data_IF_190855669432
#
_entry.id   IF_190855669432
#
_cell.length_a   1.000
_cell.length_b   1.000
_cell.length_c   1.000
_cell.angle_alpha   90.00
_cell.angle_beta   90.00
_cell.angle_gamma   90.00
#
_symmetry.space_group_name_H-M   'P 1'
#
loop_
_entity.id
_entity.type
_entity.pdbx_description
1 polymer ?
#
# COMPACT_ATOMS: atom_id res chain seq x y z
N UNK A 1 -29.17 -8.75 4.09
CA UNK A 1 -29.04 -7.32 4.59
C UNK A 1 -29.71 -7.03 6.16
N UNK A 2 -28.18 -6.20 6.85
CA UNK A 2 -28.13 -6.12 7.94
C UNK A 2 -29.25 -5.13 8.54
N UNK A 3 -28.71 -3.79 7.70
CA UNK A 3 -30.00 -2.54 8.53
C UNK A 3 -30.17 -2.21 7.22
N UNK A 4 -31.30 -1.65 7.14
CA UNK A 4 -32.45 -1.69 5.72
C UNK A 4 -31.74 0.00 4.78
N UNK A 5 -31.84 -0.12 3.46
CA UNK A 5 -31.15 0.85 3.07
C UNK A 5 -31.65 2.13 2.85
N UNK A 6 -32.68 2.70 3.59
CA UNK A 6 -33.20 4.07 4.14
C UNK A 6 -32.15 4.11 5.07
N UNK A 7 -32.07 3.52 6.16
CA UNK A 7 -31.10 3.96 7.14
C UNK A 7 -29.57 3.54 6.86
N UNK A 8 -28.85 2.92 6.15
CA UNK A 8 -27.58 2.84 5.41
C UNK A 8 -27.14 4.50 4.58
N UNK A 9 -28.25 4.73 4.13
CA UNK A 9 -28.34 6.29 3.20
C UNK A 9 -28.01 7.28 3.90
N UNK A 10 -29.14 7.34 4.65
CA UNK A 10 -29.42 8.32 6.26
C UNK A 10 -27.54 8.33 6.90
N UNK A 11 -27.23 7.35 7.24
CA UNK A 11 -25.74 7.25 7.73
C UNK A 11 -24.86 7.11 7.19
N UNK A 12 -24.67 7.11 5.49
CA UNK A 12 -23.73 7.70 4.81
C UNK A 12 -23.92 8.94 4.71
N UNK A 13 -24.47 9.97 4.48
CA UNK A 13 -25.08 11.45 4.55
C UNK A 13 -24.90 12.07 5.68
N UNK A 14 -24.84 11.43 6.86
CA UNK A 14 -24.49 12.14 8.10
C UNK A 14 -22.76 12.07 8.43
N UNK A 15 -22.32 10.95 8.10
CA UNK A 15 -20.96 10.31 7.69
C UNK A 15 -20.54 11.56 6.97
N UNK A 16 -20.83 11.55 5.60
CA UNK A 16 -20.42 12.82 4.82
C UNK A 16 -20.69 13.72 5.29
N UNK A 17 -21.08 14.56 6.08
CA UNK A 17 -21.52 15.74 6.52
C UNK A 17 -20.55 15.91 7.94
N UNK A 18 -19.73 14.99 8.02
CA UNK A 18 -18.75 14.92 9.48
C UNK A 18 -19.74 15.07 10.73
N UNK A 19 -21.08 14.58 11.06
CA UNK A 19 -21.97 14.34 12.03
C UNK A 19 -21.14 13.33 12.69
N UNK A 20 -21.38 13.22 14.20
CA UNK A 20 -21.37 12.12 14.84
C UNK A 20 -22.30 11.39 14.84
N UNK A 21 -22.00 9.90 14.73
CA UNK A 21 -22.86 8.91 14.34
C UNK A 21 -22.40 7.58 15.59
N UNK A 22 -23.54 7.48 16.68
CA UNK A 22 -23.26 6.31 17.69
C UNK A 22 -24.22 4.91 16.95
N UNK A 23 -23.03 3.87 16.64
CA UNK A 23 -24.24 3.06 16.32
C UNK A 23 -24.57 1.80 17.60
N UNK A 24 -25.46 1.07 17.91
CA UNK A 24 -25.37 0.60 19.23
C UNK A 24 -25.96 -0.94 19.03
N UNK A 25 -25.64 -1.64 19.50
CA UNK A 25 -25.92 -3.09 18.75
C UNK A 25 -25.33 -3.81 17.88
N UNK A 26 -24.31 -3.82 17.75
CA UNK A 26 -23.69 -4.40 16.62
C UNK A 26 -22.76 -5.50 17.11
N UNK A 27 -22.71 -6.51 17.02
CA UNK A 27 -21.40 -7.26 17.33
C UNK A 27 -20.87 -8.20 16.52
N UNK A 28 -19.93 -8.47 16.84
CA UNK A 28 -18.60 -8.88 16.47
C UNK A 28 -18.16 -8.16 14.57
N UNK A 29 -18.19 -9.06 13.62
CA UNK A 29 -18.28 -8.57 12.10
C UNK A 29 -19.18 -7.31 11.78
N UNK A 30 -20.61 -8.16 12.11
CA UNK A 30 -21.69 -6.96 11.91
C UNK A 30 -21.28 -5.67 12.00
N UNK A 31 -20.49 -5.00 12.67
CA UNK A 31 -19.81 -3.54 12.42
C UNK A 31 -19.44 -3.49 11.42
N UNK A 32 -18.58 -4.47 10.86
CA UNK A 32 -18.09 -4.08 9.83
C UNK A 32 -18.84 -3.99 8.33
N UNK A 33 -19.75 -4.80 8.37
CA UNK A 33 -20.99 -4.38 6.81
C UNK A 33 -21.23 -3.18 7.49
N UNK A 34 -21.85 -2.81 8.40
CA UNK A 34 -22.20 -1.62 8.50
C UNK A 34 -21.19 -0.41 8.24
N UNK A 35 -20.08 -0.38 8.28
CA UNK A 35 -19.45 0.57 8.03
C UNK A 35 -18.83 0.41 6.38
N UNK A 36 -18.45 -0.93 5.72
CA UNK A 36 -18.37 -0.72 4.07
C UNK A 36 -19.93 -0.45 3.61
N UNK A 37 -20.82 -0.51 3.83
CA UNK A 37 -22.30 -0.20 3.32
C UNK A 37 -22.66 1.08 3.28
N UNK A 38 -22.02 2.24 4.42
CA UNK A 38 -22.07 3.60 5.16
C UNK A 38 -20.93 4.44 4.78
N UNK A 39 -19.93 3.96 4.94
CA UNK A 39 -18.48 4.54 4.54
C UNK A 39 -19.16 5.17 3.36
N UNK A 40 -18.56 6.97 3.26
CA UNK A 40 -18.41 7.79 2.19
C UNK A 40 -17.46 7.55 1.26
N UNK A 41 -17.29 7.93 0.33
CA UNK A 41 -16.45 8.34 -0.67
C UNK A 41 -15.29 9.10 -0.01
N UNK A 42 -13.69 8.47 -0.63
CA UNK A 42 -12.71 9.48 0.06
C UNK A 42 -12.09 8.33 1.26
N UNK A 43 -11.36 8.89 1.51
CA UNK A 43 -10.12 7.84 2.60
C UNK A 43 -10.89 8.04 4.07
N UNK A 44 -11.31 6.65 4.69
CA UNK A 44 -12.30 6.17 6.18
C UNK A 44 -11.05 5.61 6.81
N UNK A 45 -10.93 6.65 7.88
CA UNK A 45 -9.75 5.30 8.89
C UNK A 45 -10.35 5.04 9.62
N UNK A 46 -9.78 3.49 10.12
CA UNK A 46 -10.92 2.93 10.92
C UNK A 46 -9.79 2.55 12.56
N UNK A 47 -10.29 3.23 13.24
CA UNK A 47 -9.26 3.36 15.15
C UNK A 47 -9.80 2.27 15.59
N UNK A 48 -9.06 0.95 15.49
CA UNK A 48 -9.80 0.12 16.86
C UNK A 48 -8.79 0.18 18.33
N UNK A 49 -8.81 -0.17 19.07
CA UNK A 49 -8.43 0.07 20.51
C UNK A 49 -7.01 -0.77 20.57
N UNK A 50 -6.75 -1.76 19.43
CA UNK A 50 -5.67 -2.38 19.92
C UNK A 50 -5.00 -2.97 18.31
N UNK A 51 -4.00 -3.42 18.24
CA UNK A 51 -3.50 -4.12 17.25
C UNK A 51 -3.89 -5.48 16.56
N UNK A 52 -4.85 -6.43 17.21
CA UNK A 52 -4.99 -7.49 16.98
C UNK A 52 -6.79 -7.18 16.68
N UNK A 53 -6.88 -6.23 17.43
CA UNK A 53 -8.27 -5.96 16.77
C UNK A 53 -8.39 -4.89 15.33
N UNK A 54 -7.64 -4.29 15.44
CA UNK A 54 -7.44 -3.93 14.05
C UNK A 54 -6.97 -5.16 12.70
N UNK A 55 -6.14 -5.84 13.16
CA UNK A 55 -6.07 -7.04 11.78
C UNK A 55 -7.15 -7.77 12.05
N UNK A 56 -7.65 -8.36 12.55
CA UNK A 56 -8.95 -8.80 12.37
C UNK A 56 -10.13 -8.00 11.64
N UNK A 57 -10.43 -6.47 11.87
CA UNK A 57 -11.08 -5.70 11.30
C UNK A 57 -10.40 -5.72 9.65
N UNK A 58 -9.32 -5.67 9.72
CA UNK A 58 -8.63 -5.38 8.02
C UNK A 58 -9.03 -6.79 7.21
N UNK A 59 -8.82 -8.07 8.31
CA UNK A 59 -9.10 -8.98 7.10
C UNK A 59 -10.93 -9.49 7.04
N UNK A 60 -11.27 -8.62 8.03
CA UNK A 60 -13.28 -8.73 7.51
C UNK A 60 -13.24 -8.03 6.26
N UNK A 61 -13.01 -6.43 6.88
CA UNK A 61 -13.53 -5.76 5.83
C UNK A 61 -12.64 -6.09 4.65
N UNK A 62 -11.44 -6.76 4.30
CA UNK A 62 -10.62 -7.25 3.00
C UNK A 62 -12.01 -8.04 2.36
N UNK A 63 -12.49 -9.01 3.40
CA UNK A 63 -13.40 -9.75 2.57
C UNK A 63 -14.66 -9.17 2.14
N UNK A 64 -14.59 -8.08 2.70
CA UNK A 64 -16.60 -7.42 2.16
C UNK A 64 -16.42 -6.31 1.42
N UNK A 65 -15.45 -5.36 1.20
CA UNK A 65 -14.70 -4.52 0.12
C UNK A 65 -13.95 -5.20 -1.39
N UNK A 66 -14.54 -5.09 -2.35
CA UNK A 66 -14.22 -5.27 -3.53
C UNK A 66 -12.57 -4.59 -3.91
N UNK A 67 -11.10 -5.46 -4.77
CA UNK A 67 -10.59 -4.66 -4.78
C UNK A 67 -9.60 -4.02 -3.75
N UNK A 68 -8.58 -3.76 -4.21
CA UNK A 68 -7.53 -3.08 -3.36
C UNK A 68 -7.46 -1.51 -2.62
N UNK A 69 -8.71 -1.69 -1.77
CA UNK A 69 -9.19 -0.66 -0.82
C UNK A 69 -9.09 -0.86 0.83
N UNK A 70 -8.60 -1.32 1.33
CA UNK A 70 -8.44 -1.88 2.73
C UNK A 70 -6.70 -2.04 2.79
N UNK A 71 -6.13 -1.09 3.28
CA UNK A 71 -4.78 -0.86 3.56
C UNK A 71 -4.38 -1.16 5.73
N UNK A 72 -3.83 -1.58 6.15
CA UNK A 72 -3.40 -1.95 7.76
C UNK A 72 -2.60 -0.91 7.81
N UNK A 73 -2.25 0.24 8.32
CA UNK A 73 -1.28 0.96 8.87
C UNK A 73 -1.07 0.44 10.60
N UNK A 74 0.01 -0.41 10.04
CA UNK A 74 0.47 -0.61 11.78
C UNK A 74 1.61 0.36 12.38
N UNK A 75 2.39 0.14 13.39
CA UNK A 75 3.53 0.98 14.04
C UNK A 75 4.57 0.17 13.32
N UNK A 76 5.76 1.16 13.71
CA UNK A 76 6.83 0.52 12.70
C UNK A 76 7.66 -0.66 13.23
N UNK A 77 7.14 -1.21 14.51
CA UNK A 77 7.76 -2.46 14.77
C UNK A 77 8.93 -2.00 15.59
N UNK A 78 9.44 -0.84 16.08
CA UNK A 78 10.60 -0.69 17.18
C UNK A 78 11.03 -1.80 17.46
N UNK A 79 10.35 -2.10 18.57
CA UNK A 79 10.28 -3.01 19.89
C UNK A 79 10.49 -4.46 19.32
N UNK A 80 10.37 -4.75 18.16
CA UNK A 80 10.25 -6.41 17.60
C UNK A 80 11.68 -6.87 17.01
N UNK A 81 12.66 -7.78 17.37
CA UNK A 81 13.78 -7.96 17.12
C UNK A 81 13.81 -8.74 16.22
N UNK A 82 12.67 -9.21 15.44
CA UNK A 82 12.92 -10.27 14.73
C UNK A 82 12.41 -9.78 12.98
N UNK A 83 13.87 -9.65 12.21
CA UNK A 83 14.25 -9.24 10.76
C UNK A 83 13.14 -9.18 10.03
N UNK A 84 12.42 -10.19 9.59
CA UNK A 84 11.50 -10.49 8.69
C UNK A 84 10.27 -9.92 9.16
N UNK A 85 9.78 -9.88 10.53
CA UNK A 85 8.59 -9.43 10.67
C UNK A 85 8.60 -7.70 10.44
N UNK A 86 9.27 -6.86 11.08
CA UNK A 86 10.05 -5.38 10.79
C UNK A 86 9.81 -5.24 9.22
N UNK A 87 10.38 -6.06 8.27
CA UNK A 87 10.01 -5.80 6.93
C UNK A 87 8.97 -5.91 6.29
N UNK A 88 8.00 -6.78 6.77
CA UNK A 88 6.32 -7.02 7.01
C UNK A 88 5.56 -5.59 6.94
N UNK A 89 5.89 -5.31 8.22
CA UNK A 89 4.91 -4.13 8.72
C UNK A 89 5.65 -2.89 8.17
N UNK A 90 6.82 -2.39 7.84
CA UNK A 90 7.53 -1.64 6.92
C UNK A 90 6.98 -1.42 5.62
N UNK A 91 6.80 -2.72 4.94
CA UNK A 91 5.91 -3.01 3.79
C UNK A 91 4.49 -2.05 3.56
N UNK A 92 3.59 -2.92 4.73
CA UNK A 92 2.30 -2.73 5.65
C UNK A 92 2.07 -1.06 5.39
N UNK A 93 2.52 -0.32 6.29
CA UNK A 93 3.16 0.76 6.43
C UNK A 93 3.06 1.90 5.44
N UNK A 94 4.55 1.33 4.86
CA UNK A 94 4.71 1.94 3.20
C UNK A 94 3.72 2.13 2.20
N UNK A 95 3.03 1.05 2.01
CA UNK A 95 2.16 0.76 1.10
C UNK A 95 0.58 1.78 1.47
N UNK A 96 -0.28 1.09 2.98
CA UNK A 96 -0.98 2.58 3.34
C UNK A 96 -0.56 3.93 3.30
N UNK A 97 0.52 4.39 3.45
CA UNK A 97 0.75 5.88 3.55
C UNK A 97 0.89 6.05 1.80
N UNK A 98 1.28 5.44 1.15
CA UNK A 98 1.33 5.96 -0.16
C UNK A 98 -0.09 5.52 -0.89
N UNK A 99 -1.00 4.94 -0.45
CA UNK A 99 -2.61 5.04 -0.83
C UNK A 99 -3.51 5.92 -0.20
N UNK A 100 -2.35 6.59 0.71
CA UNK A 100 -3.41 7.96 1.27
C UNK A 100 -2.80 9.07 0.54
N UNK A 101 -1.19 8.88 -0.14
CA UNK A 101 -1.35 10.02 -0.68
C UNK A 101 -1.67 10.41 -1.81
N UNK A 102 -1.65 9.18 -2.69
CA UNK A 102 -2.38 8.90 -4.51
C UNK A 102 -3.66 9.20 -3.82
N UNK A 103 -4.39 8.88 -3.35
CA UNK A 103 -5.93 9.13 -3.69
C UNK A 103 -5.97 10.60 -3.14
N UNK A 104 -5.35 11.43 -2.82
CA UNK A 104 -5.34 12.71 -3.20
C UNK A 104 -5.61 13.70 -4.21
N UNK A 105 -4.97 12.78 -5.06
CA UNK A 105 -5.48 13.39 -6.31
C UNK A 105 -6.76 12.77 -7.36
N UNK A 106 -7.11 11.01 -6.97
CA UNK A 106 -8.37 10.65 -7.50
C UNK A 106 -9.48 10.97 -6.81
N UNK A 107 -9.36 11.74 -5.44
CA UNK A 107 -10.45 12.79 -5.19
C UNK A 107 -11.69 11.61 -4.40
N UNK A 108 -11.91 10.36 -5.52
CA UNK A 108 -13.12 9.66 -5.33
C UNK A 108 -13.30 8.53 -5.14
N UNK A 109 -12.20 7.75 -4.69
CA UNK A 109 -11.63 6.04 -4.40
C UNK A 109 -12.15 6.00 -3.22
N UNK A 110 -12.98 5.18 -2.84
CA UNK A 110 -13.68 4.93 -1.12
C UNK A 110 -12.26 3.59 -0.67
N UNK A 111 -11.58 4.17 0.33
CA UNK A 111 -10.67 4.00 0.89
C UNK A 111 -10.59 3.63 2.18
N UNK A 112 -10.34 2.31 2.69
CA UNK A 112 -9.93 1.97 4.20
C UNK A 112 -8.62 1.83 4.88
N UNK A 113 -8.18 3.12 6.30
CA UNK A 113 -6.83 2.95 6.51
C UNK A 113 -7.52 1.92 7.97
N UNK A 114 -7.01 0.77 8.10
CA UNK A 114 -7.94 0.14 9.40
C UNK A 114 -5.82 0.04 10.40
N UNK A 115 -5.93 1.33 11.56
CA UNK A 115 -5.06 1.45 12.41
C UNK A 115 -5.54 1.02 14.13
N UNK A 116 -4.29 1.65 14.66
CA UNK A 116 -4.53 1.74 15.95
C UNK A 116 -3.78 2.39 17.01
N UNK A 117 -4.17 2.96 18.09
CA UNK A 117 -3.54 4.18 18.40
C UNK A 117 -1.69 4.55 18.64
N UNK A 118 -1.18 3.33 19.12
CA UNK A 118 0.18 3.29 19.10
C UNK A 118 0.75 3.65 17.04
N UNK A 119 -0.50 2.89 16.66
CA UNK A 119 0.45 3.54 14.84
C UNK A 119 0.45 4.92 14.62
N UNK A 120 -0.82 5.39 15.12
CA UNK A 120 -1.22 6.66 15.04
C UNK A 120 -0.18 7.57 15.52
N UNK A 121 0.89 7.28 17.04
CA UNK A 121 1.62 8.43 17.23
C UNK A 121 2.69 8.60 16.85
N UNK A 122 2.95 7.71 15.61
CA UNK A 122 4.35 7.64 14.60
C UNK A 122 3.98 8.45 14.02
N UNK A 123 5.61 9.43 13.95
CA UNK A 123 5.45 10.19 12.75
C UNK A 123 5.63 9.14 11.28
N UNK A 124 4.91 10.40 10.17
CA UNK A 124 5.12 9.53 9.29
C UNK A 124 6.05 10.82 8.15
N UNK A 125 6.96 10.62 7.22
CA UNK A 125 7.85 11.12 6.55
C UNK A 125 6.75 12.04 5.73
N UNK A 126 6.75 13.25 5.46
CA UNK A 126 5.90 14.54 4.83
C UNK A 126 5.92 13.79 3.44
N UNK A 127 4.92 14.13 2.38
CA UNK A 127 4.41 13.46 1.51
C UNK A 127 5.93 13.96 0.40
N UNK A 128 6.31 15.12 0.54
CA UNK A 128 7.67 15.45 -0.71
C UNK A 128 8.57 14.83 0.30
N UNK A 129 9.30 14.28 0.79
CA UNK A 129 10.05 13.33 0.97
C UNK A 129 9.88 11.76 0.40
N UNK A 130 8.58 11.49 0.36
CA UNK A 130 8.13 10.17 -0.29
C UNK A 130 8.20 10.16 -1.37
N UNK A 131 7.92 10.90 -2.32
CA UNK A 131 7.20 11.45 -3.81
C UNK A 131 8.92 11.53 -4.54
N UNK A 132 9.81 12.38 -3.36
CA UNK A 132 11.49 12.74 -4.03
C UNK A 132 12.56 11.27 -3.80
N UNK A 133 11.74 10.33 -3.06
CA UNK A 133 12.52 9.01 -3.36
C UNK A 133 11.74 7.99 -3.64
N UNK A 134 10.80 8.37 -4.71
CA UNK A 134 10.82 7.57 -5.79
C UNK A 134 10.85 7.47 -6.64
N UNK A 135 11.90 6.34 -7.26
CA UNK A 135 12.41 6.17 -8.76
C UNK A 135 10.93 5.77 -9.71
N UNK A 136 10.79 6.82 -10.94
CA UNK A 136 9.82 6.71 -11.78
C UNK A 136 10.62 6.22 -12.74
N UNK A 137 10.53 5.03 -13.41
CA UNK A 137 10.85 4.70 -15.15
C UNK A 137 9.45 4.38 -15.72
N UNK A 138 10.03 5.04 -17.72
CA UNK A 138 8.99 5.08 -18.10
C UNK A 138 9.53 4.17 -19.12
N UNK A 139 8.47 3.57 -20.51
CA UNK A 139 8.54 3.33 -21.47
C UNK A 139 9.28 4.17 -22.25
N UNK A 140 10.21 4.10 -22.50
CA UNK A 140 10.99 5.19 -23.78
C UNK A 140 12.30 5.92 -23.13
N UNK A 141 12.13 5.67 -21.56
CA UNK A 141 13.09 6.45 -21.04
C UNK A 141 14.71 6.07 -21.17
N UNK A 142 15.76 6.92 -21.64
CA UNK A 142 17.33 6.31 -21.67
C UNK A 142 17.78 6.53 -20.19
N UNK A 143 17.75 5.22 -19.98
CA UNK A 143 18.35 5.03 -18.28
C UNK A 143 19.71 3.73 -18.37
N UNK A 144 20.41 3.96 -17.88
CA UNK A 144 21.56 2.76 -17.58
C UNK A 144 21.37 1.88 -16.65
N UNK A 145 21.43 0.40 -16.72
CA UNK A 145 21.11 -0.83 -15.60
C UNK A 145 22.08 -0.14 -14.70
N UNK A 146 23.05 0.14 -14.65
CA UNK A 146 23.55 0.72 -13.62
C UNK A 146 23.29 2.03 -12.82
N UNK A 147 22.56 2.41 -13.17
CA UNK A 147 21.87 3.78 -12.54
C UNK A 147 21.01 3.50 -11.61
N UNK A 148 20.01 2.48 -12.30
CA UNK A 148 18.77 2.03 -11.42
C UNK A 148 19.79 1.15 -10.35
N UNK A 149 20.36 0.52 -10.75
CA UNK A 149 20.88 -0.69 -9.33
C UNK A 149 21.67 0.14 -8.33
N UNK A 150 22.54 1.05 -8.81
CA UNK A 150 22.66 2.17 -7.91
C UNK A 150 21.83 3.01 -6.90
N UNK A 151 20.90 3.32 -7.66
CA UNK A 151 19.41 4.21 -6.65
C UNK A 151 18.73 2.89 -5.80
N UNK A 152 18.61 1.83 -6.40
CA UNK A 152 17.96 0.72 -5.97
C UNK A 152 19.27 0.39 -4.33
N UNK A 153 20.23 0.41 -4.40
CA UNK A 153 20.93 0.04 -3.69
C UNK A 153 21.23 0.90 -2.53
N UNK A 154 21.31 2.45 -2.83
CA UNK A 154 21.20 3.34 -2.14
C UNK A 154 20.05 3.39 -1.32
N UNK A 155 18.96 3.21 -1.69
CA UNK A 155 17.42 2.64 -1.09
C UNK A 155 17.27 1.32 0.31
N UNK A 156 18.34 0.93 0.15
CA UNK A 156 18.52 -0.06 0.59
C UNK A 156 17.28 -1.65 0.14
N UNK A 157 17.09 -1.48 -1.04
CA UNK A 157 16.84 -2.28 -2.20
C UNK A 157 18.12 -3.60 -1.58
N UNK A 158 17.36 -5.15 -1.47
CA UNK A 158 17.92 -6.35 -1.80
C UNK A 158 18.41 -7.15 -3.14
N UNK A 159 19.51 -7.26 -3.09
CA UNK A 159 19.87 -8.11 -4.54
C UNK A 159 19.47 -9.05 -4.44
N UNK A 160 18.95 -10.20 -5.29
CA UNK A 160 18.37 -11.69 -5.09
C UNK A 160 18.40 -12.19 -6.60
N UNK A 161 18.45 -13.15 -6.43
CA UNK A 161 18.38 -13.76 -7.95
C UNK A 161 16.55 -14.44 -8.39
N UNK A 162 16.14 -13.99 -7.61
CA UNK A 162 14.15 -14.68 -8.14
C UNK A 162 13.44 -13.21 -6.74
N UNK A 163 12.80 -11.73 -7.59
CA UNK A 163 12.28 -11.12 -6.60
C UNK A 163 10.66 -11.76 -6.40
N UNK A 164 10.65 -11.85 -4.88
CA UNK A 164 9.35 -12.99 -4.24
C UNK A 164 8.77 -12.06 -2.99
N UNK A 165 9.49 -10.62 -2.72
CA UNK A 165 9.18 -9.69 -1.27
C UNK A 165 9.31 -8.11 -1.61
N UNK A 166 8.42 -7.50 -1.67
CA UNK A 166 9.01 -5.91 -1.81
C UNK A 166 10.61 -5.50 -0.74
N UNK A 167 11.09 -4.84 -1.32
CA UNK A 167 12.45 -4.55 -1.16
C UNK A 167 13.01 -5.09 -1.94
N UNK A 168 13.02 -5.89 -2.85
CA UNK A 168 13.81 -6.66 -3.76
C UNK A 168 14.27 -6.65 -4.86
N UNK A 169 15.08 -6.84 -5.63
CA UNK A 169 15.07 -6.63 -7.23
C UNK A 169 16.29 -8.13 -7.60
N UNK A 170 16.10 -7.90 -8.64
CA UNK A 170 17.14 -9.21 -9.57
C UNK A 170 17.62 -8.31 -11.39
N UNK A 171 18.60 -8.79 -11.12
CA UNK A 171 18.88 -8.38 -12.58
C UNK A 171 19.11 -10.02 -13.54
N UNK A 172 19.09 -9.66 -14.84
CA UNK A 172 18.89 -10.91 -15.73
C UNK A 172 19.16 -10.36 -16.94
N UNK A 173 20.47 -10.19 -17.07
CA UNK A 173 20.38 -9.78 -18.94
C UNK A 173 20.12 -8.38 -18.87
N UNK A 174 19.04 -8.24 -20.03
CA UNK A 174 18.47 -6.95 -20.40
C UNK A 174 17.36 -6.52 -19.38
N UNK A 175 16.78 -7.45 -18.16
CA UNK A 175 15.81 -7.19 -17.55
C UNK A 175 15.99 -6.87 -16.33
N UNK A 176 15.21 -5.60 -15.46
CA UNK A 176 15.52 -6.15 -14.06
C UNK A 176 13.98 -5.99 -13.56
N UNK A 177 14.02 -7.07 -12.21
CA UNK A 177 12.88 -7.00 -11.85
C UNK A 177 12.86 -6.07 -10.23
N UNK A 178 11.62 -5.55 -10.23
CA UNK A 178 11.98 -4.87 -8.94
C UNK A 178 10.46 -4.61 -8.34
N UNK A 179 10.69 -5.30 -6.85
CA UNK A 179 9.34 -4.92 -6.02
C UNK A 179 9.47 -4.33 -5.14
N UNK A 180 8.63 -2.93 -5.80
CA UNK A 180 8.30 -1.72 -4.72
C UNK A 180 7.51 -2.07 -3.35
N UNK A 181 7.69 -1.41 -2.66
CA UNK A 181 7.48 -1.25 -1.34
C UNK A 181 5.82 -1.11 -1.68
N UNK A 182 5.66 -0.17 -2.63
CA UNK A 182 4.02 0.62 -2.65
C UNK A 182 3.24 -0.28 -3.29
N UNK A 183 3.75 -1.43 -3.77
CA UNK A 183 2.67 -2.20 -4.83
C UNK A 183 2.73 -3.70 -4.64
N UNK A 184 1.38 -4.17 -4.85
CA UNK A 184 1.09 -5.77 -4.62
C UNK A 184 2.13 -6.56 -5.19
N UNK A 185 2.35 -6.52 -6.35
CA UNK A 185 3.20 -7.21 -7.22
C UNK A 185 4.01 -6.23 -7.88
N UNK A 186 5.47 -7.03 -8.46
CA UNK A 186 6.99 -6.81 -8.44
C UNK A 186 6.41 -6.10 -10.16
N UNK A 187 7.33 -5.53 -10.61
CA UNK A 187 7.72 -4.70 -11.40
C UNK A 187 8.78 -5.34 -12.40
N UNK A 188 8.61 -5.91 -13.63
CA UNK A 188 9.73 -6.33 -14.93
C UNK A 188 9.55 -5.61 -16.19
N UNK A 189 11.09 -5.00 -15.86
CA UNK A 189 11.73 -3.63 -16.66
C UNK A 189 12.76 -4.19 -17.86
N UNK A 190 12.35 -4.13 -19.05
CA UNK A 190 13.04 -4.90 -20.09
C UNK A 190 13.73 -3.40 -21.18
N UNK A 191 14.65 -4.26 -21.10
CA UNK A 191 15.85 -3.24 -21.84
C UNK A 191 16.06 -3.44 -23.23
N UNK A 192 16.59 -2.23 -24.48
CA UNK A 192 17.40 -2.44 -25.48
C UNK A 192 18.29 -1.62 -25.47
N UNK A 193 19.34 -2.09 -24.85
CA UNK A 193 20.58 -1.04 -24.71
C UNK A 193 20.43 -0.54 -23.27
N UNK A 194 20.30 1.08 -23.47
CA UNK A 194 19.74 1.94 -22.00
C UNK A 194 18.61 2.24 -22.27
N UNK A 195 17.85 1.80 -23.12
CA UNK A 195 16.05 2.29 -23.63
C UNK A 195 15.53 1.02 -22.77
N UNK A 196 14.40 1.55 -22.03
CA UNK A 196 13.45 0.82 -21.72
C UNK A 196 12.25 0.81 -22.62
N UNK A 197 12.28 -0.21 -23.07
CA UNK A 197 11.16 -1.18 -24.18
C UNK A 197 10.25 -1.55 -23.51
N UNK A 198 9.95 -1.78 -22.04
CA UNK A 198 9.27 -2.40 -21.64
C UNK A 198 8.81 -2.00 -20.30
N UNK A 199 7.68 -2.05 -19.76
CA UNK A 199 7.30 -1.90 -18.35
C UNK A 199 6.16 -3.12 -17.98
N UNK A 200 6.59 -4.12 -17.33
CA UNK A 200 5.48 -5.06 -16.75
C UNK A 200 5.14 -5.15 -15.44
N UNK A 201 4.02 -5.52 -15.10
CA UNK A 201 3.51 -5.90 -13.58
C UNK A 201 3.57 -7.24 -14.09
N UNK A 202 4.23 -8.44 -12.70
CA UNK A 202 4.45 -9.72 -13.04
C UNK A 202 3.98 -10.10 -11.53
N UNK A 203 3.13 -11.57 -11.74
CA UNK A 203 3.12 -12.23 -10.42
C UNK A 203 4.27 -12.90 -10.03
N UNK A 204 4.70 -13.14 -9.01
CA UNK A 204 6.02 -13.29 -7.85
C UNK A 204 5.89 -14.96 -7.89
N UNK A 205 4.62 -15.46 -7.61
CA UNK A 205 4.98 -17.11 -7.74
C UNK A 205 4.70 -17.71 -9.19
N UNK A 206 3.78 -17.15 -10.26
CA UNK A 206 4.49 -18.34 -11.42
C UNK A 206 5.19 -17.20 -12.14
N UNK A 207 5.49 -16.18 -11.82
CA UNK A 207 6.58 -15.36 -12.63
C UNK A 207 6.32 -15.00 -14.15
N UNK A 208 4.81 -15.11 -14.30
CA UNK A 208 4.26 -14.65 -15.92
C UNK A 208 3.98 -13.38 -15.68
N UNK A 209 4.00 -12.59 -16.56
CA UNK A 209 3.39 -10.88 -16.21
C UNK A 209 1.83 -11.14 -16.87
N UNK A 210 1.22 -10.27 -15.61
CA UNK A 210 0.20 -10.06 -15.56
C UNK A 210 -0.53 -8.75 -16.54
N UNK A 211 0.09 -7.68 -16.28
CA UNK A 211 0.10 -6.42 -17.00
C UNK A 211 0.90 -5.92 -17.51
N UNK A 212 0.72 -4.75 -18.67
CA UNK A 212 1.54 -3.66 -19.15
C UNK A 212 1.20 -2.68 -19.12
N UNK A 213 2.32 -1.56 -18.76
CA UNK A 213 2.32 -0.28 -17.83
C UNK A 213 2.83 0.64 -18.74
N UNK A 214 2.99 1.76 -18.41
CA UNK A 214 3.61 2.69 -19.56
C UNK A 214 4.51 3.33 -18.68
N UNK A 215 4.72 3.14 -16.82
CA UNK A 215 5.48 3.56 -15.97
C UNK A 215 5.69 2.68 -15.17
N UNK A 216 7.08 2.16 -13.77
CA UNK A 216 7.01 1.87 -12.91
C UNK A 216 7.45 3.03 -11.82
N UNK A 217 6.57 3.00 -11.08
CA UNK A 217 7.17 3.25 -9.62
C UNK A 217 7.21 3.43 -8.47
N UNK A 218 8.81 3.37 -8.11
CA UNK A 218 9.15 2.59 -7.25
C UNK A 218 9.83 3.27 -5.97
N UNK A 219 8.97 3.19 -4.79
CA UNK A 219 8.99 3.43 -3.80
C UNK A 219 9.64 2.67 -2.26
N UNK A 220 10.87 3.22 -1.98
CA UNK A 220 11.71 2.58 -0.80
C UNK A 220 10.71 2.53 0.22
N UNK A 221 11.50 1.85 1.15
CA UNK A 221 11.11 1.86 2.70
C UNK A 221 11.10 3.08 3.41
N UNK A 222 9.43 3.59 3.47
CA UNK A 222 9.84 5.11 4.22
C UNK A 222 10.23 4.53 5.64
N UNK A 223 10.18 4.01 6.15
CA UNK A 223 10.78 3.31 7.76
C UNK A 223 12.06 3.17 7.46
N UNK A 224 12.96 2.53 6.83
CA UNK A 224 14.51 2.52 6.90
C UNK A 224 15.41 3.89 7.13
N UNK A 225 14.63 4.93 6.54
CA UNK A 225 15.30 6.07 6.78
C UNK A 225 14.98 6.57 8.25
N UNK A 226 15.84 6.32 9.44
CA UNK A 226 15.86 7.45 10.44
C UNK A 226 16.08 9.15 10.05
N UNK A 227 14.86 9.73 10.04
CA UNK A 227 15.09 11.48 10.12
C UNK A 227 16.01 12.40 11.03
#
# INVERSE_FOLDING_TARGET
MLISKQKTEQLRKDMAARKEVFCSGLYLSARWFVVSEASPAGVNVVILPDKDSAEYCSSDLYALVEGDRVFFLPDSGKSVERSNYKSSLGVQRTSAVGRILSSKDSGNDLLYIVTYPEAIEELIPESTSISGAALTIRKGDEISHDSIVNVLVSQNFIRTDFVSAPGQFAVRGSIIDIFSYSDSNPYRISFFGDEVETVNVFDCNTQLSVEERDKAEIVPDIMAKEL
#
